data_IF_722167174540
#
_entry.id   IF_722167174540
#
_cell.length_a   1.000
_cell.length_b   1.000
_cell.length_c   1.000
_cell.angle_alpha   90.00
_cell.angle_beta   90.00
_cell.angle_gamma   90.00
#
_symmetry.space_group_name_H-M   'P 1'
#
loop_
_entity.id
_entity.type
_entity.pdbx_description
1 polymer ?
#
# COMPACT_ATOMS: atom_id res chain seq x y z
N UNK A 1 -40.69 -33.29 20.64
CA UNK A 1 -39.79 -33.23 21.48
C UNK A 1 -38.46 -33.02 20.68
N UNK A 2 -37.97 -32.29 20.43
CA UNK A 2 -36.91 -31.51 19.92
C UNK A 2 -36.84 -29.89 19.88
N UNK A 3 -36.44 -29.60 21.20
CA UNK A 3 -36.52 -28.14 21.20
C UNK A 3 -35.37 -27.27 20.04
N UNK A 4 -35.41 -26.38 19.78
CA UNK A 4 -33.86 -26.03 19.06
C UNK A 4 -33.14 -25.66 20.39
N UNK A 5 -31.54 -25.31 19.79
CA UNK A 5 -30.62 -25.03 20.84
C UNK A 5 -30.80 -23.62 21.17
N UNK A 6 -30.46 -23.46 22.39
CA UNK A 6 -30.41 -22.23 22.56
C UNK A 6 -29.17 -21.03 21.67
N UNK A 7 -30.12 -20.00 20.94
CA UNK A 7 -28.93 -18.84 20.51
C UNK A 7 -27.87 -18.75 21.47
N UNK A 8 -26.74 -19.23 21.16
CA UNK A 8 -25.38 -18.55 21.86
C UNK A 8 -25.58 -16.53 21.88
N UNK A 9 -26.40 -16.35 22.73
CA UNK A 9 -26.58 -14.92 22.72
C UNK A 9 -24.74 -14.60 22.36
N UNK A 10 -24.41 -13.85 21.54
CA UNK A 10 -22.88 -13.53 20.86
C UNK A 10 -23.47 -11.72 22.05
N UNK A 11 -22.20 -12.21 23.08
CA UNK A 11 -22.52 -11.06 23.63
C UNK A 11 -22.31 -9.80 22.88
N UNK A 12 -22.91 -8.50 23.42
CA UNK A 12 -22.89 -7.20 22.54
C UNK A 12 -21.50 -7.13 22.22
N UNK A 13 -20.94 -6.56 21.59
CA UNK A 13 -19.60 -5.60 21.59
C UNK A 13 -20.09 -4.63 22.13
N UNK A 14 -18.96 -3.58 22.57
CA UNK A 14 -19.34 -2.31 23.89
C UNK A 14 -19.74 -1.31 22.77
N UNK A 15 -19.63 -1.61 21.54
CA UNK A 15 -19.61 -0.47 20.69
C UNK A 15 -21.03 -1.05 19.71
N UNK A 16 -22.14 -1.18 19.87
CA UNK A 16 -23.26 -2.14 19.48
C UNK A 16 -24.68 -0.97 19.70
N UNK A 17 -24.26 -0.73 20.50
CA UNK A 17 -25.69 0.40 20.86
C UNK A 17 -25.59 1.84 21.61
N UNK A 18 -25.79 3.01 21.43
CA UNK A 18 -25.84 3.97 21.83
C UNK A 18 -24.83 4.48 22.38
N UNK A 19 -23.71 4.45 22.01
CA UNK A 19 -22.14 5.42 22.45
C UNK A 19 -22.55 7.09 21.97
N UNK A 20 -22.65 7.88 22.88
CA UNK A 20 -22.89 9.34 22.41
C UNK A 20 -21.67 9.80 21.93
N UNK A 21 -20.66 8.87 21.60
CA UNK A 21 -19.46 9.71 21.40
C UNK A 21 -18.65 8.71 20.04
N UNK A 22 -18.79 8.77 18.46
CA UNK A 22 -18.22 7.89 17.80
C UNK A 22 -16.61 8.03 18.04
N UNK A 23 -16.23 6.91 17.68
CA UNK A 23 -14.79 6.61 18.09
C UNK A 23 -14.30 8.14 17.30
N UNK A 24 -12.77 8.45 17.90
CA UNK A 24 -12.24 9.57 17.15
C UNK A 24 -11.99 9.74 16.03
N UNK A 25 -11.75 8.47 15.27
CA UNK A 25 -11.26 8.23 13.71
C UNK A 25 -12.73 8.57 13.09
N UNK A 26 -13.76 8.40 13.48
CA UNK A 26 -14.87 8.29 13.16
C UNK A 26 -15.46 9.46 13.23
N UNK A 27 -15.04 10.45 14.25
CA UNK A 27 -16.15 11.47 14.23
C UNK A 27 -15.14 12.49 13.49
N UNK A 28 -13.92 12.70 13.15
CA UNK A 28 -13.12 13.45 12.16
C UNK A 28 -13.43 13.27 10.85
N UNK A 29 -13.65 11.76 10.43
CA UNK A 29 -14.18 11.81 9.29
C UNK A 29 -14.94 12.09 8.98
N UNK A 30 -16.51 12.26 9.74
CA UNK A 30 -17.77 12.97 9.63
C UNK A 30 -16.94 14.56 9.86
N UNK A 31 -16.74 14.65 10.14
CA UNK A 31 -16.18 16.85 10.07
C UNK A 31 -15.28 16.56 9.09
N UNK A 32 -14.29 15.95 8.48
CA UNK A 32 -13.95 16.65 7.31
C UNK A 32 -14.81 16.29 5.89
N UNK A 33 -15.28 15.43 5.75
CA UNK A 33 -16.67 14.80 4.93
C UNK A 33 -17.92 15.90 5.00
N UNK A 34 -18.24 16.77 5.88
CA UNK A 34 -18.83 17.62 6.21
C UNK A 34 -17.90 19.31 5.25
N UNK A 35 -16.92 19.54 5.34
CA UNK A 35 -15.84 20.94 4.86
C UNK A 35 -15.62 20.12 3.42
N UNK A 36 -15.11 19.18 3.38
CA UNK A 36 -14.63 18.80 1.46
C UNK A 36 -15.45 17.81 1.21
N UNK A 37 -16.56 18.81 0.12
CA UNK A 37 -17.60 17.69 -0.31
C UNK A 37 -16.98 16.07 -1.67
N UNK A 38 -16.03 16.55 -1.68
CA UNK A 38 -15.42 15.56 -2.97
C UNK A 38 -13.93 15.51 -2.81
N UNK A 39 -13.88 14.91 -1.78
CA UNK A 39 -12.72 14.32 -1.45
C UNK A 39 -12.80 13.11 -0.32
N UNK A 40 -12.69 11.92 -1.38
CA UNK A 40 -12.88 10.79 -0.92
C UNK A 40 -11.76 10.25 0.36
N UNK A 41 -12.07 9.91 1.70
CA UNK A 41 -11.24 9.74 2.56
C UNK A 41 -11.25 8.36 3.05
N UNK A 42 -9.83 7.72 2.55
CA UNK A 42 -9.13 6.69 2.87
C UNK A 42 -8.56 6.45 4.04
N UNK A 43 -9.02 5.26 4.75
CA UNK A 43 -8.32 4.89 5.89
C UNK A 43 -6.92 3.91 5.76
N UNK A 44 -6.35 4.22 6.26
CA UNK A 44 -4.70 4.05 6.11
C UNK A 44 -4.25 3.54 7.25
N UNK A 45 -4.11 1.69 7.55
CA UNK A 45 -4.22 0.86 8.84
C UNK A 45 -3.21 0.48 8.62
N UNK A 46 -2.16 1.53 9.54
CA UNK A 46 -0.63 1.23 9.53
C UNK A 46 -0.74 -0.04 10.97
N UNK A 47 -0.09 -1.32 10.81
CA UNK A 47 -0.41 -2.94 11.86
C UNK A 47 0.46 -1.69 13.36
N UNK A 48 0.76 -2.11 14.68
CA UNK A 48 1.61 -1.83 15.68
C UNK A 48 2.69 -2.94 15.08
N UNK A 49 3.39 -2.28 15.03
CA UNK A 49 5.09 -2.40 14.29
C UNK A 49 5.88 -2.19 15.94
N UNK A 50 6.45 -3.65 16.17
CA UNK A 50 7.15 -3.55 17.34
C UNK A 50 8.70 -2.22 17.16
N UNK A 51 8.27 -0.97 18.63
CA UNK A 51 9.20 -0.27 18.43
C UNK A 51 10.66 -1.00 18.99
N UNK A 52 11.39 0.08 18.46
CA UNK A 52 12.92 -0.66 19.23
C UNK A 52 13.46 0.46 20.06
N UNK A 53 14.91 0.53 20.45
CA UNK A 53 15.47 0.99 20.97
C UNK A 53 15.47 2.52 20.34
N UNK A 54 15.08 3.90 21.27
CA UNK A 54 15.87 5.19 20.82
C UNK A 54 16.45 5.16 19.82
N UNK A 55 17.97 5.18 20.01
CA UNK A 55 19.11 4.89 19.22
C UNK A 55 19.04 3.94 17.90
N UNK A 56 18.32 3.10 17.65
CA UNK A 56 17.57 2.07 16.56
C UNK A 56 17.04 2.87 15.72
N UNK A 57 15.51 3.67 16.35
CA UNK A 57 14.43 4.58 15.75
C UNK A 57 15.30 5.67 14.96
N UNK A 58 16.14 6.82 15.49
CA UNK A 58 17.22 7.47 14.85
C UNK A 58 17.42 7.28 14.14
N UNK A 59 18.10 6.33 13.80
CA UNK A 59 19.20 5.56 12.88
C UNK A 59 17.74 5.64 11.62
N UNK A 60 17.02 4.96 12.11
CA UNK A 60 16.49 4.25 11.10
C UNK A 60 14.97 5.23 10.33
N UNK A 61 14.94 6.34 11.32
CA UNK A 61 14.25 7.77 10.77
C UNK A 61 14.81 8.22 9.26
N UNK A 62 16.64 8.44 9.60
CA UNK A 62 17.28 9.02 8.72
C UNK A 62 17.66 7.91 7.53
N UNK A 63 17.81 6.72 7.34
CA UNK A 63 17.48 5.41 6.52
C UNK A 63 16.05 5.64 5.63
N UNK A 64 15.41 5.80 6.44
CA UNK A 64 13.84 5.91 5.64
C UNK A 64 13.76 7.25 4.74
N UNK A 65 14.65 8.02 5.44
CA UNK A 65 14.49 9.40 4.24
C UNK A 65 14.98 9.02 3.11
N UNK A 66 16.32 8.37 3.06
CA UNK A 66 17.08 8.25 2.13
C UNK A 66 16.23 7.09 1.35
N UNK A 67 15.45 5.66 2.09
CA UNK A 67 14.92 4.71 1.26
C UNK A 67 13.55 5.23 0.52
N UNK A 68 13.09 6.69 1.24
CA UNK A 68 11.40 6.95 0.58
C UNK A 68 12.50 7.82 -0.77
N UNK A 69 13.37 8.38 -1.10
CA UNK A 69 13.61 8.85 -2.19
C UNK A 69 14.18 8.08 -3.03
N UNK A 70 15.20 7.16 -2.89
CA UNK A 70 15.51 6.10 -3.08
C UNK A 70 13.92 5.40 -4.43
N UNK A 71 13.33 4.90 -3.62
CA UNK A 71 11.84 3.98 -4.15
C UNK A 71 11.12 5.26 -5.10
N UNK A 72 11.18 6.78 -4.54
CA UNK A 72 10.13 7.45 -5.44
C UNK A 72 11.38 7.59 -6.63
N UNK A 73 12.23 7.53 -6.96
CA UNK A 73 13.19 7.76 -8.25
C UNK A 73 13.16 6.73 -8.96
N UNK A 74 13.24 5.36 -8.23
CA UNK A 74 12.86 3.81 -8.85
C UNK A 74 11.38 4.43 -9.65
N UNK A 75 10.35 4.64 -9.24
CA UNK A 75 8.88 4.47 -9.02
C UNK A 75 8.75 5.25 -10.38
N UNK A 76 9.35 6.63 -10.45
CA UNK A 76 9.65 7.50 -11.50
C UNK A 76 10.01 7.05 -12.74
N UNK A 77 11.22 5.63 -12.57
CA UNK A 77 11.73 6.07 -13.64
C UNK A 77 10.64 4.62 -14.24
N UNK A 78 10.60 3.97 -13.82
CA UNK A 78 9.66 2.86 -14.01
C UNK A 78 8.53 3.74 -15.13
N UNK A 79 7.71 4.65 -14.35
CA UNK A 79 6.50 5.44 -14.76
C UNK A 79 6.75 5.90 -16.45
N UNK A 80 8.28 6.44 -16.32
CA UNK A 80 8.69 6.73 -17.43
C UNK A 80 8.57 6.05 -18.92
N UNK A 81 9.37 4.89 -18.55
CA UNK A 81 9.45 3.84 -19.38
C UNK A 81 8.33 3.46 -19.66
N UNK A 82 7.14 3.06 -19.06
CA UNK A 82 6.08 2.43 -19.62
C UNK A 82 5.40 3.61 -20.30
N UNK A 83 5.53 4.87 -19.85
CA UNK A 83 4.90 5.76 -20.84
C UNK A 83 5.80 5.43 -21.96
N UNK A 84 6.82 5.63 -22.23
CA UNK A 84 7.75 5.76 -23.70
C UNK A 84 7.34 4.34 -24.21
N UNK A 85 7.31 3.20 -23.04
CA UNK A 85 6.71 2.29 -24.40
C UNK A 85 5.27 2.00 -24.70
N UNK A 86 4.46 2.88 -24.07
CA UNK A 86 2.93 3.03 -24.58
C UNK A 86 2.94 3.75 -25.66
N UNK A 87 3.72 4.92 -25.59
CA UNK A 87 4.01 5.96 -26.94
C UNK A 87 4.43 4.84 -28.40
N UNK A 88 5.69 4.52 -28.11
CA UNK A 88 6.05 3.34 -29.10
C UNK A 88 4.62 2.20 -29.35
N UNK A 89 3.94 1.55 -28.57
CA UNK A 89 3.14 0.48 -28.62
C UNK A 89 1.58 0.74 -29.06
N UNK A 90 1.50 2.22 -29.09
CA UNK A 90 0.03 2.80 -29.28
C UNK A 90 -1.10 2.64 -28.31
N UNK A 91 -0.74 2.19 -27.33
CA UNK A 91 -1.39 2.01 -25.90
C UNK A 91 -1.72 3.49 -25.26
N UNK A 92 -3.24 3.41 -25.21
CA UNK A 92 -3.55 4.68 -24.48
C UNK A 92 -3.40 5.07 -23.06
N UNK A 93 -2.96 5.86 -22.49
CA UNK A 93 -2.37 5.86 -21.47
C UNK A 93 -3.80 6.01 -20.03
N UNK A 94 -3.49 4.99 -19.00
CA UNK A 94 -3.86 4.88 -18.14
C UNK A 94 -4.86 3.75 -18.05
N UNK A 95 -4.55 2.53 -18.89
CA UNK A 95 -4.47 1.31 -19.20
C UNK A 95 -4.56 0.32 -17.97
N UNK A 96 -3.25 0.71 -17.65
CA UNK A 96 -2.24 -0.11 -16.90
C UNK A 96 -3.42 -0.55 -15.66
N UNK A 97 -3.36 -1.83 -15.59
CA UNK A 97 -4.27 -2.62 -14.40
C UNK A 97 -2.87 -3.73 -14.08
N UNK A 98 -2.95 -4.23 -12.82
CA UNK A 98 -2.42 -4.73 -11.99
C UNK A 98 -3.34 -5.96 -11.57
N UNK A 99 -2.70 -7.20 -12.20
CA UNK A 99 -4.22 -8.26 -12.45
C UNK A 99 -5.33 -8.01 -12.42
N UNK A 100 -5.64 -6.97 -13.39
CA UNK A 100 -7.33 -6.42 -13.94
C UNK A 100 -8.00 -5.56 -12.93
N UNK A 101 -7.03 -4.74 -11.64
CA UNK A 101 -7.37 -3.95 -10.91
C UNK A 101 -6.98 -2.28 -11.36
N UNK A 102 -7.18 -1.43 -10.99
CA UNK A 102 -6.52 -0.35 -11.53
C UNK A 102 -5.36 0.17 -10.77
N UNK A 103 -4.48 0.72 -10.63
CA UNK A 103 -3.47 1.48 -10.38
C UNK A 103 -3.95 1.98 -8.13
N UNK A 104 -5.07 2.89 -8.93
CA UNK A 104 -5.70 4.14 -8.15
C UNK A 104 -6.56 3.08 -7.27
N UNK A 105 -7.23 1.55 -7.39
CA UNK A 105 -7.17 0.94 -6.35
C UNK A 105 -6.33 0.46 -5.67
N UNK A 106 -5.06 0.39 -5.30
CA UNK A 106 -4.14 0.27 -4.68
C UNK A 106 -4.11 0.79 -3.40
N UNK A 107 -4.44 2.60 -4.01
CA UNK A 107 -4.09 3.45 -3.03
C UNK A 107 -5.42 3.90 -2.05
N UNK A 108 -6.15 3.11 -2.02
CA UNK A 108 -7.62 3.70 -1.93
C UNK A 108 -8.26 2.79 -0.87
N UNK A 109 -7.22 1.12 -0.98
CA UNK A 109 -7.58 0.10 -0.22
C UNK A 109 -6.10 -0.74 0.79
N UNK A 110 -5.25 0.15 0.93
CA UNK A 110 -4.26 -0.09 1.24
C UNK A 110 -4.48 -1.41 2.31
N UNK A 111 -4.04 -2.48 2.43
CA UNK A 111 -3.69 -3.47 3.27
C UNK A 111 -2.44 -3.82 3.49
N UNK A 112 -2.01 -3.58 4.89
CA UNK A 112 -0.63 -4.28 5.36
C UNK A 112 -0.63 -6.19 4.74
N UNK A 113 0.57 -6.03 4.03
CA UNK A 113 1.05 -7.62 4.01
C UNK A 113 1.78 -8.14 5.28
N UNK A 114 0.94 -9.06 5.89
CA UNK A 114 1.80 -8.98 7.34
C UNK A 114 2.19 -10.75 7.00
N UNK A 115 1.83 -11.43 5.64
CA UNK A 115 2.56 -12.60 5.16
C UNK A 115 3.78 -12.54 4.54
N UNK A 116 4.08 -11.01 4.25
CA UNK A 116 5.94 -10.33 4.09
C UNK A 116 6.19 -9.71 4.25
N UNK A 117 6.04 -9.32 5.08
CA UNK A 117 6.67 -7.88 6.29
C UNK A 117 5.87 -7.90 7.97
N UNK A 118 5.91 -9.23 8.54
CA UNK A 118 5.61 -9.34 9.81
C UNK A 118 5.72 -8.47 10.92
N UNK A 119 4.77 -8.35 11.87
CA UNK A 119 4.43 -6.81 12.76
C UNK A 119 5.98 -7.21 13.69
N UNK A 120 6.39 -8.03 13.61
CA UNK A 120 6.70 -9.11 15.20
C UNK A 120 8.63 -8.38 14.77
N UNK A 121 9.02 -9.05 13.21
CA UNK A 121 9.85 -8.03 12.72
C UNK A 121 10.35 -6.81 13.04
N UNK A 122 12.02 -6.87 13.42
CA UNK A 122 12.32 -5.54 13.53
C UNK A 122 12.54 -4.84 12.28
N UNK A 123 11.93 -3.12 12.49
CA UNK A 123 11.59 -2.55 11.60
C UNK A 123 12.84 -2.26 10.68
N UNK A 124 13.94 -2.33 10.98
CA UNK A 124 14.58 -2.54 9.98
C UNK A 124 14.87 -3.41 8.54
N UNK A 125 14.77 -4.92 9.17
CA UNK A 125 14.62 -5.49 8.36
C UNK A 125 13.50 -5.55 7.46
N UNK A 126 12.15 -4.78 7.80
CA UNK A 126 11.34 -4.89 6.90
C UNK A 126 11.69 -3.56 5.88
N UNK A 127 12.60 -2.75 6.16
CA UNK A 127 12.72 -1.63 5.32
C UNK A 127 13.50 -1.67 4.35
N UNK A 128 14.74 -2.86 4.97
CA UNK A 128 15.85 -3.62 3.82
C UNK A 128 15.07 -4.57 2.44
N UNK A 129 14.26 -5.05 3.40
CA UNK A 129 13.14 -5.88 2.26
C UNK A 129 12.40 -5.36 1.31
N UNK A 130 11.79 -4.06 1.37
CA UNK A 130 11.02 -3.05 1.57
C UNK A 130 12.46 -2.93 -0.19
N UNK A 131 13.65 -2.15 0.11
CA UNK A 131 14.82 -1.56 -0.79
C UNK A 131 14.79 -2.61 -1.31
N UNK A 132 15.53 -3.75 -1.09
CA UNK A 132 15.86 -5.21 -1.84
C UNK A 132 15.00 -5.30 -2.88
N UNK A 133 13.35 -6.03 -2.57
CA UNK A 133 12.42 -5.91 -3.26
C UNK A 133 12.03 -4.93 -4.67
N UNK A 134 12.28 -3.30 -4.64
CA UNK A 134 12.00 -1.97 -5.27
C UNK A 134 13.24 -2.45 -6.09
N UNK A 135 14.49 -2.79 -6.12
CA UNK A 135 15.31 -2.76 -6.26
C UNK A 135 15.29 -3.75 -7.36
N UNK A 136 15.16 -5.09 -7.06
CA UNK A 136 14.48 -6.16 -7.73
C UNK A 136 13.75 -6.21 -9.02
N UNK A 137 12.59 -5.50 -8.88
CA UNK A 137 11.69 -4.59 -9.46
C UNK A 137 11.93 -4.36 -10.90
N UNK A 138 12.99 -2.68 -10.64
CA UNK A 138 13.70 -2.01 -11.21
C UNK A 138 14.42 -2.88 -12.19
N UNK A 139 15.15 -3.71 -11.41
CA UNK A 139 16.30 -4.89 -12.62
C UNK A 139 15.39 -5.48 -13.84
N UNK A 140 14.23 -6.09 -13.19
CA UNK A 140 13.26 -6.86 -13.84
C UNK A 140 12.51 -5.96 -14.53
N UNK A 141 11.93 -4.89 -14.65
CA UNK A 141 11.26 -3.66 -15.72
C UNK A 141 12.81 -3.36 -16.69
N UNK A 142 13.93 -3.10 -16.31
CA UNK A 142 15.21 -2.48 -17.29
C UNK A 142 14.95 -3.35 -18.20
N UNK A 143 15.21 -5.04 -17.32
CA UNK A 143 15.31 -6.55 -18.65
C UNK A 143 14.00 -6.93 -19.48
N UNK A 144 13.12 -6.47 -19.13
CA UNK A 144 12.07 -6.23 -20.48
C UNK A 144 12.29 -5.62 -20.99
N UNK A 145 12.00 -4.14 -20.43
CA UNK A 145 12.42 -2.81 -21.47
C UNK A 145 13.09 -2.97 -22.77
N UNK A 146 14.44 -3.91 -22.44
CA UNK A 146 15.64 -3.94 -23.11
C UNK A 146 15.30 -5.11 -24.32
N UNK A 147 14.52 -6.18 -23.90
CA UNK A 147 14.40 -7.51 -24.13
C UNK A 147 13.20 -6.81 -25.55
N UNK A 148 11.95 -5.90 -25.03
CA UNK A 148 11.72 -5.57 -25.84
C UNK A 148 11.99 -4.33 -27.23
N UNK A 149 12.83 -4.18 -26.72
CA UNK A 149 13.57 -3.14 -27.91
C UNK A 149 14.53 -4.11 -28.74
N UNK A 150 14.94 -4.23 -28.31
CA UNK A 150 15.83 -5.55 -29.24
C UNK A 150 15.19 -6.45 -30.02
N UNK A 151 13.44 -6.65 -29.52
CA UNK A 151 12.67 -7.46 -30.15
C UNK A 151 12.29 -6.59 -31.31
N UNK A 152 12.00 -5.22 -31.34
CA UNK A 152 11.36 -4.22 -32.16
C UNK A 152 12.74 -3.66 -33.14
N UNK A 153 13.50 -3.62 -32.92
CA UNK A 153 15.41 -3.36 -33.40
C UNK A 153 15.68 -4.69 -34.68
N UNK A 154 15.57 -6.06 -34.28
CA UNK A 154 15.47 -6.69 -34.67
C UNK A 154 14.45 -7.56 -36.40
N UNK A 155 13.44 -6.95 -35.81
CA UNK A 155 11.88 -6.81 -36.88
C UNK A 155 11.91 -5.36 -37.74
#
# INVERSE_FOLDING_TARGET
PTAPPPLLRRRPRPWDASAPNPPPLLRLQDAISRHSFDTPLYQFTVPDLRPGTLDSLLALSDNLVKSNIFIEGVSHKIRRQIEDLERAGGVEPGTLTVDGVPVDSYLTRFVWGEGKYPVNAPLKETVTSIQSQVAKIEDLVNTIVLSIMDILFHC
#
